data_IF_674496704531
#
_entry.id   IF_674496704531
#
_cell.length_a   1.000
_cell.length_b   1.000
_cell.length_c   1.000
_cell.angle_alpha   90.00
_cell.angle_beta   90.00
_cell.angle_gamma   90.00
#
_symmetry.space_group_name_H-M   'P 1'
#
loop_
_entity.id
_entity.type
_entity.pdbx_description
1 polymer ?
#
# COMPACT_ATOMS: atom_id res chain seq x y z
N UNK A 1 11.07 -8.95 -9.92
CA UNK A 1 10.25 -10.06 -10.07
C UNK A 1 9.28 -11.01 -9.62
N UNK A 2 8.95 -11.25 -8.29
CA UNK A 2 7.87 -11.40 -7.71
C UNK A 2 7.05 -10.49 -7.77
N UNK A 3 7.09 -9.06 -7.96
CA UNK A 3 6.20 -7.92 -7.79
C UNK A 3 4.94 -8.49 -8.64
N UNK A 4 4.99 -8.89 -9.36
CA UNK A 4 4.25 -9.38 -10.93
C UNK A 4 3.13 -9.96 -10.55
N UNK A 5 3.30 -11.16 -10.20
CA UNK A 5 2.17 -12.20 -9.55
C UNK A 5 1.73 -11.52 -8.32
N UNK A 6 1.90 -10.66 -7.00
CA UNK A 6 1.44 -10.01 -6.42
C UNK A 6 0.22 -9.29 -6.82
N UNK A 7 0.72 -8.13 -7.70
CA UNK A 7 -0.26 -7.03 -8.40
C UNK A 7 -1.30 -8.24 -9.04
N UNK A 8 -1.28 -9.11 -9.88
CA UNK A 8 -2.60 -10.06 -9.88
C UNK A 8 -3.49 -10.80 -8.89
N UNK A 9 -2.74 -10.90 -7.67
CA UNK A 9 -3.37 -11.42 -6.60
C UNK A 9 -4.32 -10.17 -5.72
N UNK A 10 -2.92 -9.56 -5.59
CA UNK A 10 -3.98 -8.45 -5.00
C UNK A 10 -5.25 -7.42 -5.84
N UNK A 11 -5.50 -6.94 -7.16
CA UNK A 11 -6.15 -7.14 -7.77
C UNK A 11 -7.71 -8.03 -7.60
N UNK A 12 -7.13 -9.25 -8.02
CA UNK A 12 -8.25 -10.52 -7.38
C UNK A 12 -8.92 -10.33 -6.32
N UNK A 13 -8.00 -10.06 -4.93
CA UNK A 13 -8.67 -10.05 -4.27
C UNK A 13 -9.44 -9.42 -3.68
N UNK A 14 -8.84 -8.14 -4.53
CA UNK A 14 -9.55 -7.04 -3.89
C UNK A 14 -11.08 -6.90 -4.45
N UNK A 15 -11.71 -7.92 -5.54
CA UNK A 15 -12.37 -8.05 -6.64
C UNK A 15 -13.34 -8.97 -5.67
N UNK A 16 -12.73 -9.93 -5.15
CA UNK A 16 -13.38 -10.87 -4.20
C UNK A 16 -13.85 -10.07 -3.10
N UNK A 17 -13.01 -9.67 -2.73
CA UNK A 17 -13.49 -8.85 -0.95
C UNK A 17 -14.25 -7.96 -1.19
N UNK A 18 -14.70 -7.13 -2.38
CA UNK A 18 -15.08 -5.89 -2.66
C UNK A 18 -14.97 -5.07 -1.99
N UNK A 19 -13.58 -4.79 -1.53
CA UNK A 19 -13.19 -3.84 -0.44
C UNK A 19 -11.95 -3.68 -0.58
N UNK A 20 -10.73 -2.70 -1.14
CA UNK A 20 -9.63 -2.80 -0.69
C UNK A 20 -9.14 -2.26 0.24
N UNK A 21 -9.41 -1.76 1.42
CA UNK A 21 -9.23 -2.23 2.66
C UNK A 21 -9.07 -3.73 3.15
N UNK A 22 -10.14 -4.54 3.01
CA UNK A 22 -10.10 -5.40 3.56
C UNK A 22 -8.94 -6.58 2.75
N UNK A 23 -8.55 -6.39 1.48
CA UNK A 23 -7.06 -7.09 0.98
C UNK A 23 -6.65 -6.65 1.14
N UNK A 24 -5.83 -5.09 1.79
CA UNK A 24 -4.43 -4.23 2.19
C UNK A 24 -4.64 -5.21 4.03
N UNK A 25 -5.39 -4.93 4.37
CA UNK A 25 -5.49 -5.91 5.74
C UNK A 25 -4.87 -7.29 5.81
N UNK A 26 -5.65 -8.01 4.78
CA UNK A 26 -4.96 -9.46 4.37
C UNK A 26 -3.53 -9.61 3.80
N UNK A 27 -3.28 -8.83 3.38
CA UNK A 27 -1.81 -8.74 2.76
C UNK A 27 -1.17 -7.98 4.30
N UNK A 28 -1.45 -7.45 4.98
CA UNK A 28 -0.43 -7.21 5.75
C UNK A 28 -0.34 -7.82 6.88
N UNK A 29 -1.64 -8.64 7.09
CA UNK A 29 -1.23 -10.09 7.95
C UNK A 29 -1.06 -10.81 7.84
N UNK A 30 -0.76 -11.26 6.45
CA UNK A 30 0.17 -12.66 5.58
C UNK A 30 1.68 -11.66 5.81
N UNK A 31 1.96 -10.35 5.74
CA UNK A 31 3.29 -10.23 5.44
C UNK A 31 3.77 -10.06 6.98
N UNK A 32 3.12 -9.71 8.14
CA UNK A 32 3.45 -10.44 9.55
C UNK A 32 3.68 -11.82 9.38
N UNK A 33 2.98 -12.71 8.97
CA UNK A 33 3.34 -14.11 9.36
C UNK A 33 4.46 -14.50 8.87
N UNK A 34 4.68 -14.28 7.25
CA UNK A 34 5.91 -14.54 6.42
C UNK A 34 7.07 -13.83 7.05
N UNK A 35 7.10 -12.74 7.96
CA UNK A 35 8.02 -11.85 8.64
C UNK A 35 8.56 -12.42 10.06
N UNK A 36 7.36 -12.65 10.77
CA UNK A 36 7.70 -13.88 12.12
C UNK A 36 8.27 -14.71 11.78
N UNK A 37 7.69 -15.86 10.46
CA UNK A 37 7.62 -16.84 10.45
C UNK A 37 9.78 -16.97 9.89
N UNK A 38 9.75 -15.79 9.30
CA UNK A 38 11.58 -15.49 9.02
C UNK A 38 11.86 -14.93 10.01
N UNK A 39 11.82 -14.58 11.17
CA UNK A 39 12.73 -14.25 12.07
C UNK A 39 12.49 -15.33 13.20
N UNK A 40 11.97 -15.84 13.04
CA UNK A 40 12.15 -17.93 13.68
C UNK A 40 13.32 -18.88 12.90
N UNK A 41 12.87 -18.79 11.24
CA UNK A 41 13.53 -19.39 11.00
C UNK A 41 14.80 -19.47 10.12
N UNK A 42 15.30 -17.82 10.05
CA UNK A 42 16.35 -17.34 9.83
C UNK A 42 17.58 -17.15 10.71
N UNK A 43 17.20 -17.66 12.06
CA UNK A 43 18.12 -17.52 13.16
C UNK A 43 19.39 -17.99 12.67
N UNK A 44 19.74 -19.22 12.15
CA UNK A 44 21.07 -19.31 11.63
C UNK A 44 21.42 -18.94 10.07
N UNK A 45 22.46 -18.45 9.86
CA UNK A 45 23.09 -17.89 8.45
C UNK A 45 23.46 -19.10 7.50
N UNK A 46 22.94 -20.55 8.01
CA UNK A 46 23.09 -21.34 6.83
C UNK A 46 22.17 -21.75 5.69
N UNK A 47 21.14 -21.47 5.95
CA UNK A 47 20.00 -21.41 4.99
C UNK A 47 19.69 -20.16 4.33
N UNK A 48 21.10 -20.05 3.34
CA UNK A 48 20.54 -19.23 1.83
C UNK A 48 19.62 -19.44 1.46
N UNK A 49 19.27 -20.73 1.22
CA UNK A 49 18.26 -21.44 0.49
C UNK A 49 16.44 -20.62 0.85
N UNK A 50 16.60 -20.51 2.24
CA UNK A 50 15.29 -19.80 3.27
C UNK A 50 15.22 -18.35 2.95
N UNK A 51 16.48 -17.72 2.70
CA UNK A 51 16.27 -16.27 2.41
C UNK A 51 16.02 -15.67 1.13
N UNK A 52 16.44 -16.50 0.18
CA UNK A 52 15.66 -16.18 -1.14
C UNK A 52 13.71 -16.54 -1.33
N UNK A 53 13.74 -17.88 -0.94
CA UNK A 53 12.02 -18.03 -0.58
C UNK A 53 11.23 -16.74 -0.19
N UNK A 54 11.65 -16.49 1.00
CA UNK A 54 10.96 -15.69 1.90
C UNK A 54 11.03 -14.20 1.07
N UNK A 55 12.49 -13.84 0.18
CA UNK A 55 12.71 -13.02 -0.45
C UNK A 55 11.22 -12.75 -1.90
N UNK A 56 11.18 -13.64 -2.04
CA UNK A 56 9.93 -14.16 -2.76
C UNK A 56 8.92 -13.71 -2.52
N UNK A 57 8.18 -14.17 -1.25
CA UNK A 57 7.07 -14.05 -0.71
C UNK A 57 7.17 -12.62 -0.12
N UNK A 58 8.24 -11.91 0.38
CA UNK A 58 7.63 -10.32 0.68
C UNK A 58 8.30 -9.93 -0.88
N UNK A 59 8.73 -10.51 -1.80
CA UNK A 59 8.16 -9.47 -2.91
C UNK A 59 7.12 -9.75 -3.63
N UNK A 60 6.41 -10.81 -3.43
CA UNK A 60 4.50 -11.16 -3.69
C UNK A 60 3.82 -9.90 -3.09
N UNK A 61 4.29 -9.91 -1.69
CA UNK A 61 3.43 -8.98 -0.60
C UNK A 61 3.15 -7.82 -1.09
N UNK A 62 4.93 -7.39 -1.44
CA UNK A 62 4.95 -5.35 -1.73
C UNK A 62 3.97 -5.51 -3.29
N UNK A 63 4.23 -6.34 -3.70
CA UNK A 63 3.10 -6.29 -5.27
C UNK A 63 1.89 -6.19 -4.83
N UNK A 64 1.72 -7.23 -4.08
CA UNK A 64 -0.02 -6.81 -3.71
C UNK A 64 0.00 -5.65 -3.22
N UNK A 65 0.71 -5.20 -2.15
CA UNK A 65 0.20 -4.01 -1.44
C UNK A 65 0.18 -2.69 -2.07
N UNK A 66 1.24 -2.20 -3.03
CA UNK A 66 1.52 -1.09 -3.48
C UNK A 66 0.50 -0.97 -4.26
N UNK A 67 -0.13 -1.63 -5.52
CA UNK A 67 -1.22 -1.09 -6.28
C UNK A 67 -2.44 -1.09 -5.57
N UNK A 68 -2.80 -1.86 -4.49
CA UNK A 68 -3.84 -1.47 -3.84
C UNK A 68 -4.33 -0.74 -2.85
N UNK A 69 -3.01 0.10 -2.30
CA UNK A 69 -2.99 1.23 -1.82
C UNK A 69 -2.99 2.28 -2.50
N UNK A 70 -2.06 2.43 -3.14
CA UNK A 70 -2.58 3.75 -4.33
C UNK A 70 -4.19 3.62 -4.96
N UNK A 71 -4.28 2.45 -5.31
CA UNK A 71 -5.66 2.97 -5.90
C UNK A 71 -6.76 3.03 -4.79
N UNK A 72 -6.60 2.40 -3.67
CA UNK A 72 -7.29 2.84 -2.51
C UNK A 72 -7.57 4.32 -2.22
N UNK A 73 -6.35 5.08 -2.21
CA UNK A 73 -6.16 7.02 -1.66
C UNK A 73 -6.36 7.52 -2.65
N UNK A 74 -6.41 6.72 -4.02
CA UNK A 74 -6.71 7.96 -5.25
C UNK A 74 -8.28 8.06 -5.48
N UNK A 75 -8.72 6.74 -4.73
CA UNK A 75 -10.48 6.45 -5.61
C UNK A 75 -11.06 7.24 -4.30
N UNK A 76 -10.53 8.17 -3.21
CA UNK A 76 -10.89 8.73 -2.20
C UNK A 76 -10.72 10.30 -1.78
N UNK A 77 -10.01 10.58 -2.73
CA UNK A 77 -9.14 11.72 -3.19
C UNK A 77 -10.15 13.13 -3.81
N UNK A 78 -10.58 13.88 -3.21
CA UNK A 78 -11.34 15.26 -4.06
C UNK A 78 -10.55 15.67 -5.69
N UNK A 79 -11.26 16.06 -6.43
CA UNK A 79 -11.27 16.28 -7.52
C UNK A 79 -10.38 17.19 -7.98
N UNK A 80 -10.15 18.71 -6.49
CA UNK A 80 -9.89 19.94 -6.76
C UNK A 80 -8.14 19.93 -6.34
N UNK A 81 -8.26 19.29 -5.14
CA UNK A 81 -7.24 18.89 -4.43
C UNK A 81 -6.14 17.87 -4.73
N UNK A 82 -6.26 17.40 -5.91
CA UNK A 82 -5.95 15.67 -5.72
C UNK A 82 -4.28 16.17 -5.85
N UNK A 83 -3.43 17.06 -6.44
CA UNK A 83 -2.62 17.16 -6.53
C UNK A 83 -2.02 17.62 -5.10
N UNK A 84 -2.02 18.21 -4.32
CA UNK A 84 -1.92 18.55 -2.49
C UNK A 84 -2.14 17.16 -1.86
N UNK A 85 -2.78 16.55 -2.18
CA UNK A 85 -3.52 14.81 -1.39
C UNK A 85 -2.52 13.94 -1.77
N UNK A 86 -1.76 14.02 -3.18
CA UNK A 86 -0.75 12.97 -3.74
C UNK A 86 0.40 13.66 -2.92
N UNK A 87 0.64 14.82 -2.71
CA UNK A 87 2.04 15.40 -2.22
C UNK A 87 2.02 14.95 -1.01
N UNK A 88 1.15 14.93 -0.09
CA UNK A 88 1.58 14.59 1.32
C UNK A 88 1.27 13.06 1.21
N UNK A 89 0.77 12.43 0.49
CA UNK A 89 0.99 10.70 0.60
C UNK A 89 2.11 10.66 0.10
N UNK A 90 2.79 10.95 -0.99
CA UNK A 90 4.14 10.68 -1.49
C UNK A 90 5.19 11.13 -0.23
N UNK A 91 4.91 12.05 0.78
CA UNK A 91 5.84 12.75 1.63
C UNK A 91 5.68 11.02 2.91
N UNK A 92 4.15 11.03 2.88
CA UNK A 92 4.27 10.23 4.11
C UNK A 92 5.11 8.71 3.51
N UNK A 93 4.82 8.22 2.43
CA UNK A 93 5.47 7.01 2.26
C UNK A 93 6.77 7.35 1.61
N UNK A 94 7.26 8.45 1.63
CA UNK A 94 8.88 8.55 1.34
C UNK A 94 9.53 8.20 2.83
N UNK A 95 8.47 9.41 3.96
CA UNK A 95 9.61 8.97 5.56
C UNK A 95 9.09 7.72 5.54
N UNK A 96 8.32 6.91 5.56
CA UNK A 96 8.41 5.30 5.81
C UNK A 96 9.01 4.37 4.90
N UNK A 97 9.62 5.09 4.05
CA UNK A 97 10.29 4.07 3.34
C UNK A 97 11.40 3.79 3.61
N UNK A 98 12.56 4.75 4.57
CA UNK A 98 13.59 4.90 5.08
C UNK A 98 13.38 4.64 6.56
N UNK A 99 12.23 4.55 7.31
CA UNK A 99 12.32 4.40 8.63
C UNK A 99 12.64 3.21 9.50
N UNK A 100 11.67 2.19 8.72
CA UNK A 100 12.03 0.87 9.09
C UNK A 100 13.52 0.38 8.70
N UNK A 101 13.96 0.12 7.67
CA UNK A 101 14.83 0.03 7.44
C UNK A 101 15.95 0.36 8.32
N UNK A 102 15.92 1.41 9.05
CA UNK A 102 17.06 2.84 9.37
C UNK A 102 17.23 2.14 10.79
N UNK A 103 15.50 1.77 11.41
CA UNK A 103 15.55 0.90 12.79
C UNK A 103 16.02 -0.43 12.73
N UNK A 104 16.09 -1.52 11.62
CA UNK A 104 16.34 -2.60 11.24
C UNK A 104 18.03 -2.85 11.42
N UNK A 105 18.70 -1.54 10.41
CA UNK A 105 20.19 -1.82 10.51
C UNK A 105 20.77 -1.17 11.49
N UNK A 106 20.23 -0.15 12.64
CA UNK A 106 20.49 0.11 13.58
C UNK A 106 20.61 -0.85 14.74
N UNK A 107 19.66 -2.00 14.80
CA UNK A 107 19.88 -3.06 15.61
C UNK A 107 20.64 -3.74 15.40
N UNK A 108 20.65 -4.25 13.90
CA UNK A 108 21.82 -5.50 13.96
C UNK A 108 23.16 -5.03 13.65
N UNK A 109 23.39 -3.46 14.14
CA UNK A 109 24.56 -2.84 14.16
C UNK A 109 25.09 -2.96 15.68
N UNK A 110 24.30 -2.58 16.39
CA UNK A 110 24.12 -3.04 18.12
C UNK A 110 24.58 -4.42 18.25
N UNK A 111 24.71 -5.38 17.18
CA UNK A 111 25.36 -6.85 17.01
C UNK A 111 23.88 -7.66 17.97
N UNK A 112 22.55 -6.81 17.91
CA UNK A 112 21.35 -7.98 18.15
C UNK A 112 21.38 -8.83 17.26
N UNK A 113 20.83 -9.93 17.71
CA UNK A 113 20.17 -10.80 16.36
C UNK A 113 19.40 -10.64 15.15
N UNK A 114 19.62 -11.17 14.26
CA UNK A 114 18.94 -11.20 13.17
C UNK A 114 17.40 -10.96 13.48
N UNK A 115 16.56 -11.57 13.78
CA UNK A 115 15.25 -12.05 14.38
C UNK A 115 14.76 -10.81 15.08
N UNK A 116 15.32 -10.26 16.07
CA UNK A 116 15.21 -9.06 16.50
C UNK A 116 14.77 -7.75 15.39
N UNK A 117 16.11 -7.61 14.38
CA UNK A 117 15.55 -6.48 13.28
C UNK A 117 14.32 -7.08 12.86
N UNK A 118 14.19 -8.61 12.07
CA UNK A 118 13.02 -8.68 11.57
C UNK A 118 11.32 -8.41 12.14
N UNK A 119 11.51 -8.86 13.63
CA UNK A 119 10.64 -8.58 14.69
C UNK A 119 10.12 -7.28 14.42
N UNK A 120 11.56 -6.20 14.58
CA UNK A 120 10.70 -4.74 14.52
C UNK A 120 10.14 -4.47 13.52
N UNK A 121 10.61 -4.87 12.03
CA UNK A 121 9.56 -4.53 11.10
C UNK A 121 7.96 -5.07 11.23
N UNK A 122 7.95 -6.17 11.63
CA UNK A 122 6.31 -6.74 12.13
C UNK A 122 5.73 -5.78 13.10
N UNK A 123 6.35 -5.16 13.80
CA UNK A 123 5.51 -3.65 14.67
C UNK A 123 5.16 -2.93 13.63
N UNK A 124 5.50 -2.22 12.49
CA UNK A 124 5.37 -1.28 11.38
C UNK A 124 4.10 -1.93 10.93
N UNK A 125 4.25 -3.12 10.13
CA UNK A 125 2.89 -4.02 9.79
C UNK A 125 1.67 -4.32 10.77
N UNK A 126 1.88 -4.91 11.69
CA UNK A 126 0.83 -4.38 12.87
C UNK A 126 0.39 -3.31 13.12
N UNK A 127 0.95 -2.22 12.79
CA UNK A 127 0.52 -1.02 13.43
C UNK A 127 -0.39 -0.23 12.35
N UNK A 128 0.22 -0.33 10.90
CA UNK A 128 -0.63 -0.43 9.35
C UNK A 128 -1.81 -1.38 9.55
N UNK A 129 -2.20 -2.68 10.14
CA UNK A 129 -3.50 -3.34 10.57
C UNK A 129 -4.19 -2.58 11.16
N UNK A 130 -3.74 -2.21 12.41
CA UNK A 130 -4.30 -1.38 13.50
C UNK A 130 -5.13 0.10 12.85
N UNK A 131 -4.26 0.89 12.00
CA UNK A 131 -4.97 1.87 10.98
C UNK A 131 -5.97 1.35 10.18
N UNK A 132 -5.46 0.48 9.49
CA UNK A 132 -6.26 0.15 8.30
C UNK A 132 -7.92 -0.42 9.18
N UNK A 133 -7.84 -0.91 9.97
CA UNK A 133 -8.91 -1.67 10.63
C UNK A 133 -9.70 -0.43 11.54
N UNK A 134 -9.14 0.94 11.47
CA UNK A 134 -9.95 1.92 12.76
C UNK A 134 -9.92 2.86 11.12
N UNK A 135 -9.67 2.74 9.34
CA UNK A 135 -10.22 3.13 8.61
C UNK A 135 -12.36 2.99 8.51
N UNK A 136 -13.03 3.98 8.20
CA UNK A 136 -14.26 3.81 7.98
C UNK A 136 -14.83 2.90 6.62
N UNK A 137 -16.04 3.49 6.74
CA UNK A 137 -16.87 2.71 5.77
C UNK A 137 -16.36 3.38 4.10
N UNK A 138 -15.31 2.80 3.76
CA UNK A 138 -14.28 2.82 2.14
C UNK A 138 -15.82 3.20 0.91
N UNK A 139 -16.54 2.60 0.96
CA UNK A 139 -17.96 2.56 -0.24
C UNK A 139 -18.40 4.02 0.34
N UNK A 140 -18.54 4.13 1.22
CA UNK A 140 -19.36 5.69 1.25
C UNK A 140 -18.45 7.06 1.11
N UNK A 141 -16.92 6.38 1.42
CA UNK A 141 -16.01 7.62 1.64
C UNK A 141 -15.84 7.76 -0.27
N UNK A 142 -15.96 7.07 -1.12
CA UNK A 142 -15.82 6.82 -2.55
C UNK A 142 -17.40 7.65 -2.85
N UNK A 143 -18.46 7.19 -2.40
CA UNK A 143 -19.92 7.99 -2.76
C UNK A 143 -20.07 8.95 -2.46
N UNK A 144 -19.45 9.40 -1.15
CA UNK A 144 -19.33 11.17 -0.79
C UNK A 144 -18.41 11.95 -1.71
N UNK A 145 -17.20 11.13 -2.48
CA UNK A 145 -16.48 11.99 -3.14
C UNK A 145 -17.14 12.37 -4.90
N UNK A 146 -17.89 11.02 -5.27
CA UNK A 146 -18.62 10.90 -6.42
C UNK A 146 -19.85 11.70 -6.46
N UNK A 147 -20.22 12.26 -5.44
CA UNK A 147 -21.48 13.36 -5.13
C UNK A 147 -21.36 14.63 -5.44
N UNK A 148 -19.98 14.69 -4.62
CA UNK A 148 -19.10 16.53 -4.56
C UNK A 148 -18.66 16.44 -6.31
N UNK A 149 -18.39 15.73 -6.46
CA UNK A 149 -18.00 15.68 -8.02
C UNK A 149 -19.28 16.19 -9.42
N UNK A 150 -19.76 15.43 -8.83
CA UNK A 150 -21.69 15.73 -9.67
C UNK A 150 -22.30 16.83 -9.07
N UNK A 151 -21.86 17.62 -7.61
CA UNK A 151 -22.12 18.65 -7.68
C UNK A 151 -21.55 20.41 -8.08
N UNK A 152 -20.35 19.97 -8.33
CA UNK A 152 -19.89 20.91 -9.40
C UNK A 152 -19.67 21.14 -10.98
N UNK A 153 -20.28 20.19 -11.20
CA UNK A 153 -20.01 20.10 -12.84
C UNK A 153 -21.51 20.65 -13.05
N UNK A 154 -22.49 21.17 -13.21
CA UNK A 154 -23.72 21.81 -13.18
C UNK A 154 -23.44 23.50 -13.90
N UNK A 155 -22.13 23.69 -13.64
CA UNK A 155 -21.79 25.28 -13.57
C UNK A 155 -20.56 25.54 -15.12
N UNK A 156 -19.93 24.20 -15.40
CA UNK A 156 -19.13 24.34 -15.82
C UNK A 156 -19.73 23.72 -17.43
N UNK A 157 -20.64 23.22 -17.43
CA UNK A 157 -21.41 23.20 -19.01
C UNK A 157 -21.64 24.34 -19.61
N UNK A 158 -21.62 25.22 -19.07
CA UNK A 158 -22.66 26.91 -19.72
C UNK A 158 -20.84 27.46 -20.30
N UNK A 159 -19.92 27.25 -20.11
CA UNK A 159 -18.85 27.79 -20.59
C UNK A 159 -17.89 26.69 -21.68
N UNK A 160 -18.30 25.32 -21.63
CA UNK A 160 -17.33 25.32 -22.71
C UNK A 160 -17.80 26.19 -24.27
N UNK A 161 -16.97 26.46 -25.02
CA UNK A 161 -16.71 27.22 -26.28
C UNK A 161 -16.49 26.37 -27.32
N UNK A 162 -17.84 26.25 -28.21
CA UNK A 162 -18.04 25.15 -28.91
C UNK A 162 -17.11 25.28 -30.46
N UNK A 163 -16.07 26.07 -29.71
CA UNK A 163 -15.31 26.33 -31.21
C UNK A 163 -13.98 25.82 -30.97
N UNK A 164 -13.03 24.56 -30.73
CA UNK A 164 -12.17 23.61 -31.11
C UNK A 164 -11.94 22.49 -31.30
N UNK A 165 -12.65 22.08 -32.71
CA UNK A 165 -12.14 21.14 -33.25
C UNK A 165 -11.03 20.78 -33.12
N UNK A 166 -10.68 19.39 -32.95
CA UNK A 166 -9.64 18.84 -32.02
C UNK A 166 -8.98 18.32 -33.88
N UNK A 167 -7.72 19.27 -34.06
CA UNK A 167 -6.76 18.89 -35.09
C UNK A 167 -6.00 17.38 -34.67
N UNK A 168 -5.79 16.30 -35.60
CA UNK A 168 -5.73 15.55 -34.71
C UNK A 168 -4.14 15.37 -35.59
N UNK A 169 -2.99 15.33 -34.65
CA UNK A 169 -1.42 14.95 -34.67
C UNK A 169 -1.38 14.33 -33.96
#
# INVERSE_FOLDING_TARGET
VAGIPGSWLGGWTTVQLKSPIKSAILCNVLFVLVTGCAAFMLRNSEHKRLAYMFGLLWGTCIGWLSPVDTTMFISVMPKDSRAEFMGIYMLAVSILAWLPPLVFTTLNEVGMDMAWGLVSLDIYFMLAVVFLCLVGDYHKAVEDVAEEMLEMTPETITHVPTDKKYELY
#
